data_IF_276828195105
#
_entry.id   IF_276828195105
#
_cell.length_a   1.000
_cell.length_b   1.000
_cell.length_c   1.000
_cell.angle_alpha   90.00
_cell.angle_beta   90.00
_cell.angle_gamma   90.00
#
_symmetry.space_group_name_H-M   'P 1'
#
loop_
_entity.id
_entity.type
_entity.pdbx_description
1 polymer ?
#
# COMPACT_ATOMS: atom_id res chain seq x y z
N UNK A 1 3.59 35.47 -17.86
CA UNK A 1 3.48 34.08 -17.09
C UNK A 1 5.04 34.00 -17.65
N UNK A 2 5.33 33.70 -16.29
CA UNK A 2 6.86 32.79 -16.46
C UNK A 2 7.10 31.31 -17.27
N UNK A 3 7.64 31.19 -18.53
CA UNK A 3 7.74 29.63 -18.88
C UNK A 3 7.35 28.46 -17.56
N UNK A 4 6.88 27.93 -18.69
CA UNK A 4 6.46 26.40 -17.33
C UNK A 4 8.11 25.82 -16.68
N UNK A 5 8.27 25.51 -15.87
CA UNK A 5 9.58 25.29 -14.60
C UNK A 5 9.77 23.83 -15.70
N UNK A 6 8.83 22.95 -16.04
CA UNK A 6 8.98 21.23 -16.44
C UNK A 6 9.38 21.26 -17.96
N UNK A 7 8.29 21.80 -18.51
CA UNK A 7 8.47 22.20 -20.28
C UNK A 7 9.78 23.01 -20.50
N UNK A 8 9.66 24.19 -20.20
CA UNK A 8 10.14 25.25 -20.65
C UNK A 8 9.29 26.15 -21.78
N UNK A 9 8.00 25.54 -22.11
CA UNK A 9 7.40 26.33 -22.74
C UNK A 9 6.67 27.58 -21.96
N UNK A 10 5.62 27.66 -22.91
CA UNK A 10 4.19 28.85 -22.50
C UNK A 10 3.90 28.69 -20.97
N UNK A 11 3.88 29.08 -20.20
CA UNK A 11 2.69 28.81 -18.89
C UNK A 11 1.51 27.76 -19.12
N UNK A 12 1.21 27.25 -18.51
CA UNK A 12 -0.48 26.58 -18.61
C UNK A 12 -0.50 25.69 -17.25
N UNK A 13 -2.00 25.62 -17.14
CA UNK A 13 -2.10 24.88 -15.98
C UNK A 13 -2.23 23.61 -15.81
N UNK A 14 -1.22 23.49 -14.54
CA UNK A 14 -1.20 21.73 -14.41
C UNK A 14 -1.99 21.15 -13.90
N UNK A 15 -2.44 20.76 -12.00
CA UNK A 15 -3.13 20.61 -11.82
C UNK A 15 -4.69 21.62 -11.31
N UNK A 16 -5.95 21.12 -10.79
CA UNK A 16 -6.78 21.86 -10.84
C UNK A 16 -7.21 21.50 -9.17
N UNK A 17 -6.78 20.89 -8.55
CA UNK A 17 -6.40 20.83 -7.04
C UNK A 17 -5.46 20.11 -6.78
N UNK A 18 -4.67 20.74 -5.50
CA UNK A 18 -3.47 20.56 -5.36
C UNK A 18 -3.42 18.83 -4.51
N UNK A 19 -2.41 18.48 -4.64
CA UNK A 19 -2.70 17.19 -3.56
C UNK A 19 -1.53 16.97 -2.63
N UNK A 20 -1.21 16.14 -1.82
CA UNK A 20 -0.40 16.01 -1.24
C UNK A 20 0.68 14.91 -0.70
N UNK A 21 1.81 14.84 -0.30
CA UNK A 21 2.41 13.87 -0.08
C UNK A 21 2.68 13.53 0.90
N UNK A 22 2.17 13.89 1.97
CA UNK A 22 1.92 13.42 3.34
C UNK A 22 0.99 12.04 3.98
N UNK A 23 1.41 10.93 4.43
CA UNK A 23 0.71 10.32 4.60
C UNK A 23 0.04 10.42 5.39
N UNK A 24 -1.49 9.91 5.69
CA UNK A 24 -1.99 9.65 6.86
C UNK A 24 -3.27 8.45 6.43
N UNK A 25 -2.96 7.65 7.60
CA UNK A 25 -3.62 6.59 7.77
C UNK A 25 -5.24 6.18 7.74
N UNK A 26 -5.14 7.27 8.22
CA UNK A 26 -6.85 7.86 9.11
C UNK A 26 -7.64 8.18 7.48
N UNK A 27 -7.17 9.06 6.73
CA UNK A 27 -7.45 9.56 6.11
C UNK A 27 -7.54 8.10 4.94
N UNK A 28 -6.79 7.53 4.44
CA UNK A 28 -6.46 7.07 3.45
C UNK A 28 -7.53 5.91 4.03
N UNK A 29 -7.64 5.14 4.93
CA UNK A 29 -8.86 4.05 5.39
C UNK A 29 -10.11 4.92 5.05
N UNK A 30 -10.68 5.69 5.37
CA UNK A 30 -11.73 6.56 5.43
C UNK A 30 -12.07 6.64 3.30
N UNK A 31 -10.96 7.08 2.64
CA UNK A 31 -10.62 7.03 1.10
C UNK A 31 -11.26 5.08 0.76
N UNK A 32 -10.47 4.46 1.60
CA UNK A 32 -10.67 3.06 1.22
C UNK A 32 -12.08 2.49 1.62
N UNK A 33 -12.54 2.99 2.30
CA UNK A 33 -14.11 2.42 3.16
C UNK A 33 -15.18 3.34 2.15
N UNK A 34 -14.98 4.33 1.71
CA UNK A 34 -16.25 5.07 1.22
C UNK A 34 -17.36 5.72 1.96
N UNK A 35 -17.35 5.91 2.45
CA UNK A 35 -18.32 6.26 3.50
C UNK A 35 -19.16 4.66 4.66
N UNK A 36 -18.32 3.75 4.05
CA UNK A 36 -18.69 2.48 4.91
C UNK A 36 -17.52 2.39 5.94
N UNK A 37 -18.73 1.70 7.25
CA UNK A 37 -18.04 1.28 8.66
C UNK A 37 -17.13 0.63 8.57
N UNK A 38 -16.02 0.63 9.16
CA UNK A 38 -14.48 -0.77 9.48
C UNK A 38 -15.32 -1.76 9.70
N UNK A 39 -16.28 -2.11 10.08
CA UNK A 39 -17.17 -3.05 10.50
C UNK A 39 -18.04 -3.59 9.48
N UNK A 40 -17.84 -3.19 8.32
CA UNK A 40 -18.59 -3.72 7.08
C UNK A 40 -17.74 -4.60 6.29
N UNK A 41 -16.08 -4.37 6.68
CA UNK A 41 -15.32 -5.18 5.64
C UNK A 41 -15.42 -6.32 6.10
N UNK A 42 -15.17 -6.97 4.80
CA UNK A 42 -15.34 -8.64 5.02
C UNK A 42 -14.11 -9.03 5.90
N UNK A 43 -13.66 -8.69 6.23
CA UNK A 43 -12.12 -9.01 6.82
C UNK A 43 -12.33 -8.60 8.53
N UNK A 44 -13.42 -7.99 8.84
CA UNK A 44 -13.56 -7.52 9.78
C UNK A 44 -13.57 -8.36 11.71
N UNK A 45 -12.75 -8.39 12.21
CA UNK A 45 -13.04 -9.75 13.28
C UNK A 45 -13.12 -9.17 14.44
N UNK A 46 -13.26 -7.86 14.63
CA UNK A 46 -13.46 -6.67 15.97
C UNK A 46 -12.78 -5.37 15.60
N UNK A 47 -12.66 -4.76 16.25
CA UNK A 47 -11.39 -3.27 16.38
C UNK A 47 -10.30 -3.18 16.61
N UNK A 48 -9.54 -2.85 16.11
CA UNK A 48 -8.12 -2.67 14.85
C UNK A 48 -7.59 -4.27 14.46
N UNK A 49 -8.63 -4.92 14.11
CA UNK A 49 -8.44 -6.06 13.22
C UNK A 49 -8.08 -5.93 11.85
N UNK A 50 -8.31 -4.80 11.22
CA UNK A 50 -7.43 -4.51 10.01
C UNK A 50 -7.53 -2.74 9.92
N UNK A 51 -6.57 -2.53 8.63
CA UNK A 51 -5.58 -1.53 8.43
C UNK A 51 -5.72 -0.86 7.21
N UNK A 52 -5.76 -0.25 6.62
CA UNK A 52 -5.35 0.77 5.61
C UNK A 52 -3.93 0.28 5.42
N UNK A 53 -3.34 0.35 4.77
CA UNK A 53 -1.80 0.40 4.09
C UNK A 53 -1.64 1.23 2.69
N UNK A 54 -0.59 2.09 3.01
CA UNK A 54 -0.33 2.59 1.70
C UNK A 54 1.21 1.60 0.84
N UNK A 55 -0.04 1.65 -0.85
CA UNK A 55 1.37 0.45 -1.34
C UNK A 55 2.59 1.88 -2.14
N UNK A 56 2.94 2.79 -2.20
CA UNK A 56 3.52 3.95 -2.22
C UNK A 56 3.76 4.36 -0.83
N UNK A 57 4.30 4.15 0.33
CA UNK A 57 4.47 4.24 1.07
C UNK A 57 4.99 5.69 1.85
N UNK A 58 4.32 6.19 2.60
CA UNK A 58 4.68 7.67 3.31
C UNK A 58 6.25 8.01 3.25
N UNK A 59 7.16 6.79 3.91
CA UNK A 59 8.56 6.62 3.74
C UNK A 59 8.90 7.20 2.75
N UNK A 60 8.56 6.80 1.45
CA UNK A 60 9.21 7.39 0.36
C UNK A 60 8.83 8.24 -0.45
N UNK A 61 7.83 9.59 0.22
CA UNK A 61 7.58 10.92 -0.29
C UNK A 61 8.21 11.55 0.69
N UNK A 62 7.66 11.27 2.37
CA UNK A 62 7.94 12.09 3.58
C UNK A 62 9.01 13.08 3.61
N UNK A 63 9.83 13.13 2.86
CA UNK A 63 11.80 13.85 3.81
C UNK A 63 11.72 13.91 2.35
N UNK A 64 10.84 14.12 0.99
CA UNK A 64 11.33 14.92 -0.73
C UNK A 64 10.74 15.80 -0.71
N UNK A 65 11.17 16.94 -0.44
CA UNK A 65 10.89 18.22 -0.48
C UNK A 65 9.98 18.01 -2.35
N UNK A 66 10.86 17.40 -3.44
CA UNK A 66 10.48 17.43 -4.82
C UNK A 66 9.16 16.70 -4.94
N UNK A 67 9.03 15.28 -3.93
CA UNK A 67 7.99 15.13 -4.13
C UNK A 67 6.38 15.92 -3.62
N UNK A 68 6.96 16.18 -2.46
CA UNK A 68 6.08 18.16 -2.02
C UNK A 68 5.53 18.79 -2.77
N UNK A 69 6.42 19.16 -4.14
CA UNK A 69 6.70 20.38 -4.88
C UNK A 69 5.56 19.48 -6.07
N UNK A 70 5.86 18.00 -6.73
CA UNK A 70 5.03 17.10 -7.64
C UNK A 70 3.94 16.58 -6.95
N UNK A 71 3.35 16.12 -6.08
CA UNK A 71 2.46 16.11 -5.70
C UNK A 71 1.11 17.58 -5.69
N UNK A 72 1.78 18.64 -5.41
CA UNK A 72 1.07 19.89 -5.34
C UNK A 72 0.51 20.31 -6.46
N UNK A 73 1.49 20.35 -7.04
CA UNK A 73 1.30 21.10 -8.92
C UNK A 73 0.84 19.85 -9.75
N UNK A 74 0.97 18.72 -9.90
CA UNK A 74 0.41 17.75 -10.15
C UNK A 74 -0.92 17.15 -10.37
N UNK A 75 -1.14 17.36 -8.72
CA UNK A 75 -2.39 16.87 -8.07
C UNK A 75 -2.34 15.65 -7.34
N UNK A 76 -1.06 15.17 -7.69
CA UNK A 76 -1.70 13.47 -6.98
C UNK A 76 -1.52 13.45 -5.31
N UNK A 77 -2.28 13.06 -5.04
CA UNK A 77 -2.24 12.34 -3.40
C UNK A 77 -2.35 10.77 -2.86
N UNK A 78 -1.05 11.45 -1.86
CA UNK A 78 -0.87 9.69 -1.46
C UNK A 78 -1.71 9.17 -0.68
N UNK A 79 -3.31 9.63 -0.52
CA UNK A 79 -4.08 9.35 0.49
C UNK A 79 -5.36 8.27 0.06
N UNK A 80 -5.45 8.70 -1.31
CA UNK A 80 -6.11 8.31 -2.18
C UNK A 80 -6.38 6.98 -2.32
N UNK A 81 -7.49 6.71 -2.62
CA UNK A 81 -7.88 5.24 -2.07
C UNK A 81 -7.58 4.18 -3.30
N UNK A 82 -6.71 4.58 -4.62
CA UNK A 82 -6.23 3.60 -5.77
C UNK A 82 -4.51 3.50 -4.88
N UNK A 83 -4.16 4.37 -4.09
CA UNK A 83 -2.64 4.03 -3.34
C UNK A 83 -3.26 3.04 -1.82
N UNK A 84 -3.84 2.90 -1.56
CA UNK A 84 -4.36 1.73 -0.73
C UNK A 84 -4.79 0.56 -0.77
N UNK A 85 -4.64 -0.65 0.14
CA UNK A 85 -5.27 -1.74 0.31
C UNK A 85 -5.67 -2.07 2.10
N UNK A 86 -6.57 -2.54 2.10
CA UNK A 86 -6.64 -2.94 3.36
C UNK A 86 -6.53 -4.18 3.90
N UNK A 87 -5.83 -4.51 4.88
CA UNK A 87 -4.95 -6.11 5.44
C UNK A 87 -5.15 -6.30 6.67
N UNK A 88 -4.89 -7.20 7.05
CA UNK A 88 -5.63 -8.05 7.96
C UNK A 88 -4.30 -7.61 9.60
N UNK A 89 -4.64 -7.18 10.59
CA UNK A 89 -3.78 -6.67 11.79
C UNK A 89 -4.01 -7.89 12.82
N UNK A 90 -4.46 -9.13 12.18
CA UNK A 90 -4.35 -10.32 13.03
C UNK A 90 -3.56 -11.55 12.56
N UNK A 91 -2.79 -12.13 13.04
CA UNK A 91 -1.83 -13.21 12.50
C UNK A 91 -2.50 -14.53 12.05
N UNK A 92 -3.68 -15.12 12.50
CA UNK A 92 -4.76 -15.96 12.03
C UNK A 92 -5.12 -16.10 11.33
N UNK A 93 -5.77 -14.63 11.48
CA UNK A 93 -6.68 -13.85 10.11
C UNK A 93 -6.01 -13.84 8.67
N UNK A 94 -4.63 -13.24 9.01
CA UNK A 94 -3.94 -13.14 7.57
C UNK A 94 -3.47 -14.64 7.51
N UNK A 95 -3.14 -15.33 8.35
CA UNK A 95 -2.88 -16.99 8.14
C UNK A 95 -3.46 -17.73 7.09
N UNK A 96 -4.87 -17.83 7.87
CA UNK A 96 -6.17 -18.12 7.10
C UNK A 96 -6.46 -17.73 5.85
N UNK A 97 -6.49 -16.20 5.54
CA UNK A 97 -6.99 -15.82 4.28
C UNK A 97 -5.94 -15.92 3.47
N UNK A 98 -4.58 -15.90 3.52
CA UNK A 98 -3.20 -16.37 2.50
C UNK A 98 -3.27 -14.61 1.95
N UNK A 99 -3.22 -13.81 2.51
CA UNK A 99 -2.66 -12.45 2.07
C UNK A 99 -1.36 -11.81 2.90
N UNK A 100 -0.82 -10.88 2.69
CA UNK A 100 0.16 -9.73 3.49
C UNK A 100 -0.12 -9.41 4.62
N UNK A 101 0.24 -9.39 5.48
CA UNK A 101 -0.34 -8.82 7.08
C UNK A 101 0.50 -7.30 7.55
N UNK A 102 -0.22 -6.77 8.35
CA UNK A 102 -0.57 -5.19 8.67
C UNK A 102 0.48 -5.41 9.94
N UNK A 103 1.09 -5.70 10.10
CA UNK A 103 2.11 -6.05 11.31
C UNK A 103 3.50 -5.53 11.32
N UNK A 104 4.14 -4.47 12.27
CA UNK A 104 5.45 -4.57 12.79
C UNK A 104 6.09 -3.32 11.38
N UNK A 105 7.34 -2.91 11.84
CA UNK A 105 7.67 -1.47 11.34
C UNK A 105 7.85 -1.92 9.58
N UNK A 106 7.64 -0.67 8.81
CA UNK A 106 8.03 -0.84 7.51
C UNK A 106 9.25 -1.31 6.94
N UNK A 107 10.14 -0.89 8.06
CA UNK A 107 11.53 -1.63 7.68
C UNK A 107 11.83 -3.08 7.94
N UNK A 108 10.47 -3.67 7.89
CA UNK A 108 11.27 -5.01 8.06
C UNK A 108 10.45 -5.47 6.52
N UNK A 109 9.95 -4.87 5.48
CA UNK A 109 9.86 -4.87 4.21
C UNK A 109 10.76 -5.19 2.93
N UNK A 110 10.69 -5.76 2.16
CA UNK A 110 11.56 -5.99 1.37
C UNK A 110 11.22 -6.32 -0.13
N UNK A 111 12.47 -5.83 -1.13
CA UNK A 111 11.48 -6.37 -2.26
C UNK A 111 12.85 -6.60 -3.05
N UNK A 112 12.40 -8.00 -2.74
CA UNK A 112 13.82 -9.59 -3.35
C UNK A 112 14.35 -9.16 -4.71
N UNK A 113 13.31 -8.64 -5.78
CA UNK A 113 13.89 -8.69 -7.26
C UNK A 113 14.51 -7.42 -7.45
N UNK A 114 14.45 -6.10 -6.69
CA UNK A 114 15.52 -5.17 -6.43
C UNK A 114 16.15 -5.09 -5.48
N UNK A 115 16.95 -5.81 -4.22
CA UNK A 115 17.48 -6.64 -3.22
C UNK A 115 17.04 -5.03 -2.53
N UNK A 116 16.09 -4.57 -2.21
CA UNK A 116 16.63 -3.44 -1.30
C UNK A 116 15.49 -3.00 -0.44
N UNK A 117 15.30 -2.86 0.49
CA UNK A 117 13.92 -2.48 1.25
C UNK A 117 12.94 -1.80 0.80
N UNK A 118 11.58 -1.91 0.80
CA UNK A 118 10.44 -1.89 0.43
C UNK A 118 10.53 -0.89 0.25
N UNK A 119 10.48 0.34 1.67
CA UNK A 119 10.43 1.55 1.41
C UNK A 119 11.69 2.66 -0.04
N UNK A 120 12.40 1.67 0.11
CA UNK A 120 13.74 2.27 -0.84
C UNK A 120 13.13 1.64 -2.15
N UNK A 121 12.94 0.51 -2.44
CA UNK A 121 12.66 -0.04 -3.58
C UNK A 121 11.18 1.13 -4.31
N UNK A 122 10.89 1.50 -3.40
CA UNK A 122 9.57 2.33 -3.99
C UNK A 122 10.22 3.98 -4.29
N UNK A 123 11.42 4.29 -3.28
CA UNK A 123 12.01 5.99 -3.72
C UNK A 123 12.70 5.37 -5.09
N UNK A 124 13.24 4.39 -5.33
CA UNK A 124 14.22 4.09 -7.01
C UNK A 124 13.20 4.47 -7.72
N UNK A 125 11.34 3.72 -7.51
CA UNK A 125 10.68 4.03 -8.60
C UNK A 125 10.44 4.99 -9.06
N UNK A 126 10.21 5.59 -8.05
CA UNK A 126 9.51 7.13 -7.82
C UNK A 126 10.62 8.55 -8.49
N UNK A 127 12.19 8.18 -8.14
CA UNK A 127 13.17 8.79 -8.49
C UNK A 127 12.49 9.04 -10.59
N UNK A 128 12.48 7.55 -11.10
CA UNK A 128 12.12 7.30 -12.34
C UNK A 128 10.66 8.64 -12.88
N UNK A 129 9.97 8.40 -11.91
CA UNK A 129 8.86 9.63 -12.08
C UNK A 129 9.33 10.75 -11.82
N UNK A 130 9.46 11.01 -11.09
CA UNK A 130 10.86 12.25 -11.03
C UNK A 130 11.14 13.57 -12.11
N UNK A 131 11.90 12.53 -12.61
CA UNK A 131 13.01 12.49 -13.95
C UNK A 131 12.09 12.47 -15.11
N UNK A 132 11.15 12.15 -15.15
CA UNK A 132 10.45 11.94 -16.07
C UNK A 132 9.17 13.03 -16.50
N UNK A 133 8.95 13.94 -15.31
CA UNK A 133 8.20 14.61 -14.65
C UNK A 133 8.96 16.45 -15.14
N UNK A 134 10.43 16.22 -14.52
CA UNK A 134 11.53 17.21 -14.73
C UNK A 134 11.61 17.61 -16.26
N UNK A 135 11.30 16.48 -17.26
CA UNK A 135 11.12 16.54 -18.86
C UNK A 135 9.81 17.04 -19.02
N UNK A 136 8.91 17.64 -17.83
CA UNK A 136 7.86 17.80 -19.24
C UNK A 136 7.01 16.83 -19.68
N UNK A 137 7.06 15.80 -19.44
CA UNK A 137 6.52 14.42 -19.79
C UNK A 137 5.23 14.58 -19.39
N UNK A 138 4.26 15.24 -18.48
CA UNK A 138 3.01 15.19 -17.93
C UNK A 138 2.64 16.79 -18.21
N UNK A 139 3.00 17.50 -18.52
CA UNK A 139 2.97 19.11 -19.25
C UNK A 139 1.58 18.92 -20.20
N UNK A 140 1.16 17.92 -20.50
CA UNK A 140 0.58 17.96 -22.06
C UNK A 140 -0.83 17.41 -21.26
N UNK A 141 -0.61 16.39 -20.31
CA UNK A 141 -1.72 15.75 -19.34
C UNK A 141 -1.35 15.43 -17.83
N UNK A 142 -1.33 16.62 -17.07
CA UNK A 142 -1.13 16.27 -16.00
C UNK A 142 -1.29 15.43 -15.01
N UNK A 143 -2.48 15.28 -15.37
CA UNK A 143 -3.47 13.68 -14.82
C UNK A 143 -2.82 12.69 -15.37
N UNK A 144 -2.08 12.27 -16.24
CA UNK A 144 -1.09 10.99 -16.24
C UNK A 144 -0.34 10.68 -15.02
N UNK A 145 0.62 11.92 -14.67
CA UNK A 145 1.08 11.15 -13.50
C UNK A 145 0.23 10.60 -12.28
N UNK A 146 -0.58 10.82 -12.13
CA UNK A 146 -1.51 10.55 -11.11
C UNK A 146 -2.01 8.94 -11.59
N UNK A 147 -2.48 9.13 -13.05
CA UNK A 147 -2.40 7.57 -13.55
C UNK A 147 -1.39 6.81 -13.74
N UNK A 148 -0.46 6.97 -14.09
CA UNK A 148 0.90 6.28 -13.82
C UNK A 148 1.22 5.92 -12.11
N UNK A 149 1.45 6.60 -11.37
CA UNK A 149 1.41 6.11 -10.13
C UNK A 149 0.38 5.46 -9.28
N UNK A 150 -0.93 5.43 -10.09
CA UNK A 150 -2.03 4.08 -9.66
C UNK A 150 -1.20 2.97 -9.98
N UNK A 151 -0.68 3.16 -11.44
CA UNK A 151 -0.24 1.95 -12.06
C UNK A 151 1.26 0.98 -11.42
N UNK A 152 1.77 2.22 -10.45
CA UNK A 152 2.50 1.53 -9.57
C UNK A 152 2.02 1.11 -8.68
N UNK A 153 0.87 1.68 -7.92
CA UNK A 153 0.24 0.91 -6.57
C UNK A 153 -0.31 -0.17 -6.84
N UNK A 154 -0.82 -0.54 -7.98
CA UNK A 154 -1.29 -1.93 -8.66
C UNK A 154 0.12 -2.61 -8.78
N UNK A 155 1.03 -2.29 -9.29
CA UNK A 155 1.91 -3.32 -9.39
C UNK A 155 2.98 -3.49 -7.66
N UNK A 156 2.91 -2.93 -7.06
CA UNK A 156 3.31 -2.95 -6.03
C UNK A 156 2.60 -3.99 -5.12
N UNK A 157 1.34 -3.68 -5.46
CA UNK A 157 0.37 -4.89 -4.85
C UNK A 157 0.65 -5.97 -5.57
N UNK A 158 0.84 -6.32 -6.63
CA UNK A 158 1.12 -7.76 -7.60
C UNK A 158 2.16 -8.14 -7.23
N UNK A 159 3.18 -7.61 -6.82
CA UNK A 159 4.10 -7.65 -6.12
C UNK A 159 4.30 -8.65 -4.64
N UNK A 160 3.42 -7.91 -3.91
CA UNK A 160 3.21 -8.49 -2.84
C UNK A 160 2.65 -9.30 -2.71
N UNK A 161 1.39 -9.92 -3.23
CA UNK A 161 0.56 -11.10 -3.08
C UNK A 161 1.20 -11.97 -4.42
N UNK A 162 2.45 -11.73 -5.31
CA UNK A 162 2.93 -12.44 -5.55
C UNK A 162 4.50 -13.40 -4.73
N UNK A 163 4.32 -12.85 -3.68
CA UNK A 163 5.36 -13.11 -2.76
C UNK A 163 7.19 -12.61 -3.55
N UNK A 164 7.39 -11.48 -4.45
CA UNK A 164 7.95 -10.99 -5.41
C UNK A 164 8.29 -9.93 -4.25
N UNK A 165 7.57 -9.01 -2.99
CA UNK A 165 7.91 -8.21 -2.33
C UNK A 165 7.24 -8.38 -0.78
N UNK A 166 7.34 -7.84 0.05
CA UNK A 166 7.28 -8.15 1.53
C UNK A 166 6.71 -6.79 2.51
N UNK A 167 5.59 -6.66 3.06
CA UNK A 167 5.46 -5.19 4.13
C UNK A 167 6.45 -5.76 5.38
N UNK A 168 6.54 -7.04 5.43
CA UNK A 168 7.24 -7.18 7.10
C UNK A 168 8.16 -8.30 6.95
N UNK A 169 8.96 -8.84 7.75
CA UNK A 169 9.87 -9.96 7.68
C UNK A 169 9.85 -11.19 7.35
N UNK A 170 8.37 -11.61 8.00
CA UNK A 170 7.67 -12.77 7.92
C UNK A 170 6.54 -12.97 6.71
N UNK A 171 6.59 -11.65 5.85
CA UNK A 171 5.49 -11.35 4.94
C UNK A 171 5.01 -12.46 4.12
N UNK A 172 6.04 -12.90 3.59
CA UNK A 172 5.68 -14.00 2.47
C UNK A 172 5.28 -15.43 3.35
N UNK A 173 5.39 -15.30 4.96
CA UNK A 173 5.03 -16.68 5.03
C UNK A 173 3.68 -16.56 5.32
N UNK A 174 2.55 -15.23 5.05
CA UNK A 174 1.17 -15.15 5.25
C UNK A 174 0.77 -15.66 3.71
N UNK A 175 1.83 -15.87 2.44
CA UNK A 175 1.47 -15.86 1.62
C UNK A 175 0.69 -17.50 0.94
N UNK A 176 0.53 -17.93 -0.16
CA UNK A 176 -0.13 -18.89 -0.24
C UNK A 176 1.11 -20.41 0.12
N UNK A 177 1.13 -21.19 0.36
CA UNK A 177 2.36 -21.94 0.81
C UNK A 177 3.83 -21.67 1.45
N UNK A 178 3.51 -20.55 2.35
CA UNK A 178 4.19 -20.08 3.17
C UNK A 178 3.80 -20.65 4.71
N UNK A 179 4.55 -20.58 5.67
CA UNK A 179 4.18 -21.34 7.46
C UNK A 179 3.18 -20.76 7.98
N UNK A 180 2.29 -19.72 7.45
CA UNK A 180 1.72 -19.00 7.81
C UNK A 180 1.98 -18.24 9.21
N UNK A 181 0.90 -18.54 10.53
CA UNK A 181 1.19 -17.90 11.69
C UNK A 181 2.29 -18.41 12.50
N UNK A 182 2.10 -19.60 12.40
CA UNK A 182 3.31 -20.69 13.38
C UNK A 182 2.09 -20.79 14.72
N UNK A 183 1.23 -20.37 14.83
CA UNK A 183 0.57 -20.55 16.45
C UNK A 183 0.90 -19.56 17.08
N UNK A 184 1.89 -18.27 16.46
CA UNK A 184 2.30 -17.12 17.10
C UNK A 184 0.95 -16.35 17.33
N UNK A 185 0.65 -15.21 18.38
CA UNK A 185 -0.12 -13.70 18.14
C UNK A 185 0.84 -13.02 18.38
N UNK A 186 2.17 -12.99 18.10
CA UNK A 186 3.56 -11.96 17.72
C UNK A 186 4.16 -12.73 16.86
N UNK A 187 4.50 -11.14 15.96
CA UNK A 187 5.39 -11.21 14.84
C UNK A 187 7.12 -11.43 15.91
N UNK A 188 7.18 -10.65 16.82
CA UNK A 188 8.68 -10.55 17.31
C UNK A 188 8.86 -11.86 17.42
N UNK A 189 7.85 -13.08 18.19
CA UNK A 189 8.79 -14.52 18.72
C UNK A 189 8.29 -15.45 17.83
N UNK A 190 7.96 -15.14 16.51
CA UNK A 190 7.14 -16.01 15.38
C UNK A 190 8.57 -17.13 15.40
N UNK A 191 8.03 -18.82 15.52
CA UNK A 191 8.30 -19.62 15.41
C UNK A 191 8.88 -19.87 13.79
N UNK A 192 10.22 -20.23 13.73
CA UNK A 192 9.85 -21.23 11.60
C UNK A 192 9.74 -22.29 11.81
N UNK A 193 8.12 -22.40 11.72
CA UNK A 193 7.25 -23.79 11.85
C UNK A 193 6.33 -23.33 11.23
N UNK A 194 5.74 -24.52 10.35
CA UNK A 194 4.08 -24.48 9.52
C UNK A 194 3.41 -23.98 10.82
N UNK A 195 2.20 -23.48 10.19
CA UNK A 195 1.19 -23.12 11.45
C UNK A 195 0.51 -24.55 11.55
N UNK A 196 0.13 -24.74 13.09
CA UNK A 196 -0.09 -25.91 13.76
C UNK A 196 -1.50 -26.23 13.00
N UNK A 197 -2.28 -25.60 13.13
CA UNK A 197 -3.55 -25.76 12.39
C UNK A 197 -3.97 -25.58 10.99
N UNK A 198 -3.06 -26.16 10.27
CA UNK A 198 -2.65 -25.99 9.11
C UNK A 198 -3.42 -24.56 8.32
N UNK A 199 -3.33 -23.68 8.87
CA UNK A 199 -3.63 -22.34 8.41
C UNK A 199 -4.97 -22.13 8.46
N UNK A 200 -6.04 -23.31 9.19
CA UNK A 200 -7.11 -22.91 9.10
C UNK A 200 -7.49 -22.97 10.57
N UNK A 201 -7.86 -21.22 10.51
CA UNK A 201 -8.17 -21.03 12.43
C UNK A 201 -10.13 -20.88 12.59
N UNK A 202 -10.89 -20.70 11.45
CA UNK A 202 -12.06 -20.90 11.61
C UNK A 202 -12.33 -19.15 11.75
N UNK A 203 -11.90 -18.13 11.21
CA UNK A 203 -11.66 -16.99 11.71
C UNK A 203 -13.54 -16.17 11.48
N UNK A 204 -13.55 -15.86 12.19
CA UNK A 204 -15.35 -15.26 11.67
C UNK A 204 -15.45 -13.94 11.50
N UNK A 205 -16.16 -13.25 10.89
CA UNK A 205 -16.74 -12.01 11.00
C UNK A 205 -17.35 -11.26 12.67
N UNK A 206 -16.68 -10.51 12.84
CA UNK A 206 -16.90 -9.78 14.01
C UNK A 206 -18.74 -9.36 14.35
N UNK A 207 -19.31 -8.80 12.95
CA UNK A 207 -20.69 -8.22 12.91
C UNK A 207 -21.71 -9.56 12.99
N UNK A 208 -21.71 -10.01 11.73
CA UNK A 208 -22.31 -11.28 10.97
C UNK A 208 -22.15 -12.24 12.14
N UNK A 209 -21.23 -13.22 12.38
CA UNK A 209 -20.58 -14.16 12.36
C UNK A 209 -20.61 -15.21 11.35
N UNK A 210 -20.27 -14.77 9.97
CA UNK A 210 -20.09 -15.51 8.97
C UNK A 210 -18.53 -15.96 9.41
N UNK A 211 -18.06 -17.11 8.79
CA UNK A 211 -16.76 -17.14 7.90
C UNK A 211 -16.14 -16.34 7.55
N UNK A 212 -14.85 -16.15 7.26
CA UNK A 212 -14.32 -15.01 6.57
C UNK A 212 -14.03 -16.01 5.37
N UNK A 213 -13.83 -15.05 4.22
CA UNK A 213 -13.56 -15.88 2.70
C UNK A 213 -12.40 -14.75 2.37
N UNK A 214 -11.82 -16.40 1.63
CA UNK A 214 -10.24 -15.50 0.72
C UNK A 214 -11.18 -14.64 -0.39
N UNK A 215 -10.13 -13.70 -0.98
CA UNK A 215 -10.52 -12.45 -1.46
C UNK A 215 -8.96 -12.05 -2.86
N UNK A 216 -9.13 -11.96 -3.38
CA UNK A 216 -8.02 -11.32 -4.18
C UNK A 216 -7.94 -9.63 -3.92
N UNK A 217 -6.51 -9.70 -3.09
CA UNK A 217 -6.65 -8.07 -3.35
C UNK A 217 -6.39 -7.41 -4.02
N UNK A 218 -7.28 -6.29 -4.16
CA UNK A 218 -6.84 -5.09 -5.00
C UNK A 218 -6.81 -3.73 -4.18
N UNK A 219 -6.51 -2.82 -4.96
CA UNK A 219 -6.43 -1.42 -4.52
C UNK A 219 -7.29 -1.05 -4.70
N UNK A 220 -7.83 0.07 -3.27
CA UNK A 220 -8.71 0.29 -3.21
C UNK A 220 -9.79 -0.24 -2.26
N UNK A 221 -9.45 -1.62 -2.05
CA UNK A 221 -10.33 -2.45 -1.09
C UNK A 221 -9.66 -2.69 0.36
#
# INVERSE_FOLDING_TARGET
MPPCEYCGGPWHTLARRWGDHLGNSRELRDNLLAEREANEHPWYTGRWSIAAHHLICSEAMAEDEQWAKLCRDFGYDINRRENGVMLPMVMTVACELHVPIHIGPHAGGWAFDMDLAYPNAVKLLLSGFARAVARGRFCADPAGLTKELDRLSRTILSKLVSGQWSLTTDGLDYLAGGNGCAGASSIQDKPRRSCPRGRKHNSRHGGTGAPLVRRTLQVGE
#
